data_IF_721195731336
#
_entry.id   IF_721195731336
#
_cell.length_a   1.000
_cell.length_b   1.000
_cell.length_c   1.000
_cell.angle_alpha   90.00
_cell.angle_beta   90.00
_cell.angle_gamma   90.00
#
_symmetry.space_group_name_H-M   'P 1'
#
loop_
_entity.id
_entity.type
_entity.pdbx_description
1 polymer ?
#
# COMPACT_ATOMS: atom_id res chain seq x y z
N UNK A 1 -11.48 87.49 11.52
CA UNK A 1 -12.20 87.30 10.50
C UNK A 1 -11.89 86.31 9.81
N UNK A 2 -12.36 85.01 10.14
CA UNK A 2 -11.62 83.74 9.10
C UNK A 2 -12.62 83.74 8.18
N UNK A 3 -11.90 83.40 7.17
CA UNK A 3 -12.43 83.50 5.75
C UNK A 3 -12.77 82.42 5.22
N UNK A 4 -14.31 82.83 5.72
CA UNK A 4 -15.09 81.14 5.03
C UNK A 4 -15.16 80.81 3.45
N UNK A 5 -14.29 80.06 3.02
CA UNK A 5 -14.47 78.98 1.93
C UNK A 5 -15.40 79.12 0.93
N UNK A 6 -15.74 79.45 -0.05
CA UNK A 6 -17.26 79.40 -0.51
C UNK A 6 -17.36 78.19 -0.67
N UNK A 7 -18.96 77.66 -0.94
CA UNK A 7 -19.36 75.83 -1.22
C UNK A 7 -18.83 75.67 -2.33
N UNK A 8 -18.72 76.65 -3.61
CA UNK A 8 -18.28 76.79 -4.56
C UNK A 8 -16.57 76.30 -5.05
N UNK A 9 -15.73 76.57 -3.88
CA UNK A 9 -14.37 76.28 -3.87
C UNK A 9 -14.41 74.89 -3.02
N UNK A 10 -15.21 74.51 -2.23
CA UNK A 10 -15.43 73.43 -1.22
C UNK A 10 -15.95 71.94 -2.38
N UNK A 11 -16.76 72.46 -3.39
CA UNK A 11 -17.10 71.80 -4.12
C UNK A 11 -16.37 71.18 -5.26
N UNK A 12 -15.55 72.54 -5.91
CA UNK A 12 -14.20 72.12 -7.20
C UNK A 12 -13.50 71.26 -6.30
N UNK A 13 -13.04 71.77 -4.96
CA UNK A 13 -11.96 70.72 -4.22
C UNK A 13 -12.34 69.14 -4.07
N UNK A 14 -13.62 68.85 -4.51
CA UNK A 14 -14.54 68.21 -4.06
C UNK A 14 -14.97 67.01 -5.48
N UNK A 15 -14.88 67.70 -6.23
CA UNK A 15 -15.29 67.20 -7.34
C UNK A 15 -14.77 68.13 -8.85
N UNK A 16 -14.17 68.78 -8.58
CA UNK A 16 -13.73 69.35 -9.73
C UNK A 16 -12.23 69.03 -10.73
N UNK A 17 -12.33 68.82 -11.71
CA UNK A 17 -12.10 67.87 -12.57
C UNK A 17 -10.38 67.36 -12.51
N UNK A 18 -9.42 68.13 -11.74
CA UNK A 18 -8.50 68.15 -11.30
C UNK A 18 -8.09 66.94 -9.66
N UNK A 19 -9.49 67.24 -9.32
CA UNK A 19 -9.66 66.37 -7.92
C UNK A 19 -10.02 64.71 -8.69
N UNK A 20 -10.69 64.55 -9.17
CA UNK A 20 -11.32 63.65 -10.44
C UNK A 20 -10.00 63.03 -10.72
N UNK A 21 -8.85 63.79 -11.62
CA UNK A 21 -7.80 62.81 -12.26
C UNK A 21 -7.48 62.26 -10.83
N UNK A 22 -6.97 63.10 -9.67
CA UNK A 22 -6.04 62.66 -8.27
C UNK A 22 -6.33 61.74 -8.21
N UNK A 23 -8.01 61.01 -8.08
CA UNK A 23 -8.74 59.81 -7.48
C UNK A 23 -8.15 58.67 -8.50
N UNK A 24 -8.52 59.09 -9.77
CA UNK A 24 -8.00 58.04 -10.79
C UNK A 24 -6.89 57.73 -10.97
N UNK A 25 -5.56 58.54 -10.95
CA UNK A 25 -4.46 58.14 -10.63
C UNK A 25 -4.13 57.32 -9.75
N UNK A 26 -4.57 57.59 -8.17
CA UNK A 26 -4.37 56.70 -7.35
C UNK A 26 -4.70 55.56 -7.38
N UNK A 27 -6.18 55.42 -7.86
CA UNK A 27 -6.89 54.20 -7.97
C UNK A 27 -5.95 53.49 -9.00
N UNK A 28 -5.19 53.73 -10.20
CA UNK A 28 -4.70 52.99 -10.66
C UNK A 28 -3.36 52.84 -10.03
N UNK A 29 -2.32 53.70 -9.50
CA UNK A 29 -1.69 53.16 -8.71
C UNK A 29 -1.72 51.94 -7.56
N UNK A 30 -2.82 52.13 -6.84
CA UNK A 30 -3.34 51.12 -5.89
C UNK A 30 -3.51 49.27 -6.58
N UNK A 31 -3.81 49.82 -7.95
CA UNK A 31 -4.18 48.46 -8.60
C UNK A 31 -3.23 47.81 -9.11
N UNK A 32 -2.24 48.93 -9.77
CA UNK A 32 -0.84 48.34 -10.19
C UNK A 32 0.01 47.66 -8.53
N UNK A 33 0.12 48.06 -7.43
CA UNK A 33 0.77 47.84 -6.36
C UNK A 33 0.14 46.77 -6.39
N UNK A 34 -1.68 46.58 -6.05
CA UNK A 34 -1.70 45.27 -5.70
C UNK A 34 -1.16 44.26 -6.60
N UNK A 35 -1.07 44.04 -7.97
CA UNK A 35 -0.58 43.50 -9.31
C UNK A 35 0.61 43.24 -9.07
N UNK A 36 1.62 44.02 -8.59
CA UNK A 36 3.00 43.63 -8.26
C UNK A 36 3.01 42.77 -6.92
N UNK A 37 2.17 43.51 -6.18
CA UNK A 37 2.00 42.55 -4.61
C UNK A 37 1.49 40.80 -5.06
N UNK A 38 0.74 40.53 -5.78
CA UNK A 38 0.11 39.60 -6.37
C UNK A 38 1.04 38.71 -7.23
N UNK A 39 1.72 39.09 -7.99
CA UNK A 39 2.85 38.75 -8.92
C UNK A 39 3.91 38.01 -7.81
N UNK A 40 4.39 39.21 -7.14
CA UNK A 40 5.46 39.12 -6.01
C UNK A 40 5.23 37.83 -4.95
N UNK A 41 3.93 37.36 -4.64
CA UNK A 41 3.75 36.52 -3.28
C UNK A 41 3.37 35.11 -4.23
N UNK A 42 2.60 35.17 -5.79
CA UNK A 42 3.03 34.38 -6.88
C UNK A 42 4.33 33.22 -7.05
N UNK A 43 5.02 34.45 -7.23
CA UNK A 43 6.50 33.90 -7.74
C UNK A 43 7.40 33.55 -7.09
N UNK A 44 6.94 33.90 -5.67
CA UNK A 44 7.81 33.39 -4.38
C UNK A 44 7.39 31.97 -4.06
N UNK A 45 6.08 32.11 -3.74
CA UNK A 45 4.97 30.76 -3.73
C UNK A 45 5.55 29.66 -4.31
N UNK A 46 5.71 29.82 -5.85
CA UNK A 46 5.93 29.22 -6.73
C UNK A 46 7.32 28.31 -6.86
N UNK A 47 8.65 29.27 -5.95
CA UNK A 47 10.09 28.58 -5.93
C UNK A 47 9.80 27.84 -4.60
N UNK A 48 8.79 27.92 -3.20
CA UNK A 48 9.04 27.64 -2.46
C UNK A 48 8.88 26.40 -2.35
N UNK A 49 7.18 26.06 -2.80
CA UNK A 49 6.03 24.78 -3.35
C UNK A 49 7.17 23.90 -4.06
N UNK A 50 8.01 24.80 -5.39
CA UNK A 50 8.43 23.45 -5.92
C UNK A 50 9.73 22.90 -5.44
N UNK A 51 10.26 23.55 -4.52
CA UNK A 51 11.33 23.01 -3.37
C UNK A 51 10.91 22.00 -2.78
N UNK A 52 9.85 22.40 -1.84
CA UNK A 52 9.29 21.51 -0.84
C UNK A 52 8.57 20.29 -1.38
N UNK A 53 8.00 20.29 -3.18
CA UNK A 53 7.78 19.19 -3.46
C UNK A 53 8.79 18.11 -4.29
N UNK A 54 9.88 18.89 -3.87
CA UNK A 54 10.93 17.53 -4.36
C UNK A 54 11.64 17.49 -2.91
N UNK A 55 11.79 18.16 -1.77
CA UNK A 55 12.00 16.76 -0.73
C UNK A 55 10.85 16.23 -0.07
N UNK A 56 9.43 16.45 -0.56
CA UNK A 56 8.35 15.85 -0.22
C UNK A 56 8.60 14.50 -1.00
N UNK A 57 9.31 14.52 -2.55
CA UNK A 57 9.11 13.35 -3.72
C UNK A 57 10.10 12.62 -3.29
N UNK A 58 11.33 13.15 -3.21
CA UNK A 58 12.67 12.19 -2.02
C UNK A 58 12.42 11.53 -1.26
N UNK A 59 11.48 12.10 -0.06
CA UNK A 59 11.05 11.62 1.11
C UNK A 59 10.36 10.44 0.92
N UNK A 60 9.31 10.74 0.01
CA UNK A 60 8.75 9.23 -0.23
C UNK A 60 8.92 8.07 -1.03
N UNK A 61 9.90 8.79 -1.56
CA UNK A 61 10.24 7.84 -2.50
C UNK A 61 11.62 6.95 -2.28
N UNK A 62 12.24 7.81 -0.96
CA UNK A 62 12.96 6.83 -0.17
C UNK A 62 12.48 5.70 0.45
N UNK A 63 11.16 6.88 1.50
CA UNK A 63 9.84 5.71 2.42
C UNK A 63 9.58 4.18 1.78
N UNK A 64 9.16 4.66 0.63
CA UNK A 64 8.45 3.85 -0.28
C UNK A 64 9.52 2.86 -0.37
N UNK A 65 10.80 2.61 -0.54
CA UNK A 65 11.66 1.83 -0.95
C UNK A 65 11.71 0.74 0.22
N UNK A 66 12.15 1.64 1.08
CA UNK A 66 12.08 1.38 2.65
C UNK A 66 11.12 -0.15 3.02
N UNK A 67 10.35 0.55 3.19
CA UNK A 67 8.55 -0.32 2.90
C UNK A 67 8.62 -1.27 2.34
N UNK A 68 9.09 -1.59 1.34
CA UNK A 68 8.91 -2.16 0.11
C UNK A 68 9.83 -3.17 0.76
N UNK A 69 11.15 -3.32 0.60
CA UNK A 69 12.65 -4.25 1.57
C UNK A 69 11.92 -4.90 2.50
N UNK A 70 11.48 -3.73 3.54
CA UNK A 70 10.77 -4.72 4.87
C UNK A 70 9.63 -5.21 4.45
N UNK A 71 8.77 -5.22 3.87
CA UNK A 71 7.66 -6.38 3.85
C UNK A 71 7.80 -7.64 2.46
N UNK A 72 8.99 -7.37 2.19
CA UNK A 72 9.85 -8.51 1.37
C UNK A 72 10.79 -9.69 2.53
N UNK A 73 11.86 -8.69 3.20
CA UNK A 73 12.37 -9.71 4.49
C UNK A 73 11.36 -10.05 5.20
N UNK A 74 10.23 -9.27 5.43
CA UNK A 74 8.89 -9.63 6.24
C UNK A 74 8.69 -11.33 5.65
N UNK A 75 8.31 -11.36 4.61
CA UNK A 75 7.76 -12.41 3.69
C UNK A 75 8.48 -14.05 3.71
N UNK A 76 9.60 -13.35 3.09
CA UNK A 76 10.95 -14.38 3.00
C UNK A 76 11.30 -14.74 4.28
N UNK A 77 11.18 -14.20 5.63
CA UNK A 77 11.53 -14.65 6.97
C UNK A 77 10.46 -15.37 7.83
N UNK A 78 9.19 -15.18 7.54
CA UNK A 78 8.36 -15.90 7.55
C UNK A 78 8.30 -17.40 7.37
N UNK A 79 8.45 -17.62 6.24
CA UNK A 79 8.98 -18.54 5.23
C UNK A 79 9.79 -19.11 5.16
N UNK A 80 11.16 -18.90 5.47
CA UNK A 80 12.14 -19.32 6.10
C UNK A 80 12.06 -19.81 7.42
N UNK A 81 11.47 -19.33 8.73
CA UNK A 81 11.58 -19.97 9.63
C UNK A 81 10.28 -20.94 9.52
N UNK A 82 9.51 -20.70 9.33
CA UNK A 82 8.44 -21.54 9.33
C UNK A 82 8.65 -23.36 8.63
N UNK A 83 9.64 -22.86 7.41
CA UNK A 83 10.44 -24.04 6.91
C UNK A 83 11.37 -24.70 8.06
N UNK A 84 12.37 -23.89 8.24
CA UNK A 84 13.09 -24.30 9.51
C UNK A 84 13.02 -25.27 10.86
N UNK A 85 11.48 -24.08 11.48
CA UNK A 85 11.15 -25.07 12.93
C UNK A 85 9.97 -26.08 12.30
N UNK A 86 9.57 -26.34 10.53
CA UNK A 86 8.93 -27.33 10.61
C UNK A 86 7.44 -27.77 10.31
N UNK A 87 6.86 -26.04 10.45
CA UNK A 87 5.59 -25.82 10.87
C UNK A 87 4.79 -26.12 9.30
N UNK A 88 4.24 -26.65 9.19
CA UNK A 88 3.45 -27.42 8.31
C UNK A 88 2.32 -25.69 7.45
N UNK A 89 2.40 -25.60 6.39
CA UNK A 89 1.53 -24.45 5.58
C UNK A 89 0.39 -24.63 5.77
N UNK A 90 -0.61 -23.93 4.95
CA UNK A 90 -2.09 -23.33 4.99
C UNK A 90 -2.49 -24.61 4.15
N UNK A 91 -3.80 -25.35 4.03
CA UNK A 91 -4.08 -26.51 3.46
C UNK A 91 -4.54 -25.89 2.17
N UNK A 92 -4.89 -24.98 1.83
CA UNK A 92 -5.64 -24.20 0.60
C UNK A 92 -6.66 -25.05 0.31
N UNK A 93 -8.08 -25.46 1.02
CA UNK A 93 -8.73 -26.53 0.70
C UNK A 93 -9.66 -25.81 -0.36
N UNK A 94 -10.11 -24.87 -0.45
CA UNK A 94 -11.01 -24.50 -1.72
C UNK A 94 -10.43 -24.44 -3.50
N UNK A 95 -8.40 -24.62 -2.99
CA UNK A 95 -7.99 -24.82 -4.49
C UNK A 95 -7.71 -26.21 -4.51
N UNK A 96 -7.74 -26.99 -3.21
CA UNK A 96 -7.74 -28.37 -3.13
C UNK A 96 -8.90 -28.65 -4.36
N UNK A 97 -10.11 -28.36 -3.46
CA UNK A 97 -11.72 -28.77 -4.22
C UNK A 97 -11.55 -28.53 -5.38
N UNK A 98 -11.40 -27.63 -5.57
CA UNK A 98 -12.05 -26.64 -7.11
C UNK A 98 -10.56 -27.72 -8.03
N UNK A 99 -9.83 -28.21 -7.60
CA UNK A 99 -8.80 -28.92 -8.36
C UNK A 99 -9.71 -30.23 -8.47
N UNK A 100 -10.20 -31.05 -7.63
CA UNK A 100 -10.99 -32.17 -7.42
C UNK A 100 -11.94 -32.53 -8.32
N UNK A 101 -12.78 -31.54 -8.46
CA UNK A 101 -13.88 -30.81 -9.15
C UNK A 101 -13.58 -31.20 -10.81
N UNK A 102 -12.25 -30.51 -10.65
CA UNK A 102 -11.93 -30.79 -12.44
C UNK A 102 -11.38 -32.18 -12.87
N UNK A 103 -11.29 -33.52 -11.85
CA UNK A 103 -10.58 -34.28 -12.08
C UNK A 103 -11.46 -35.22 -12.65
N UNK A 104 -10.95 -36.14 -14.19
CA UNK A 104 -11.82 -36.79 -14.61
C UNK A 104 -11.95 -38.61 -14.40
N UNK A 105 -10.59 -38.64 -13.43
CA UNK A 105 -10.32 -40.43 -13.42
C UNK A 105 -10.26 -40.27 -11.54
N UNK A 106 -11.54 -41.49 -11.52
CA UNK A 106 -11.69 -41.69 -9.94
C UNK A 106 -10.69 -42.09 -9.39
N UNK A 107 -9.74 -42.87 -10.02
CA UNK A 107 -8.70 -43.05 -8.84
C UNK A 107 -7.79 -42.38 -9.08
N UNK A 108 -7.39 -40.71 -9.71
CA UNK A 108 -6.64 -39.78 -9.69
C UNK A 108 -7.07 -39.57 -8.19
N UNK A 109 -8.33 -38.75 -8.16
CA UNK A 109 -9.34 -38.03 -7.14
C UNK A 109 -9.25 -38.80 -6.21
N UNK A 110 -9.14 -40.32 -5.89
CA UNK A 110 -9.13 -41.23 -4.51
C UNK A 110 -7.75 -41.08 -3.66
N UNK A 111 -6.65 -41.14 -4.65
CA UNK A 111 -5.17 -40.71 -4.74
C UNK A 111 -4.96 -39.24 -3.99
N UNK A 112 -5.92 -38.11 -4.50
CA UNK A 112 -5.35 -36.55 -4.07
C UNK A 112 -5.90 -36.60 -2.82
N UNK A 113 -7.17 -37.17 -2.63
CA UNK A 113 -8.20 -37.29 -1.35
C UNK A 113 -7.57 -37.75 -0.28
N UNK A 114 -6.47 -38.84 -0.41
CA UNK A 114 -5.49 -39.57 0.23
C UNK A 114 -4.65 -38.76 0.83
N UNK A 115 -4.11 -38.03 0.02
CA UNK A 115 -2.69 -36.82 -0.12
C UNK A 115 -3.46 -36.05 0.76
N UNK A 116 -4.48 -35.69 0.62
CA UNK A 116 -4.69 -34.50 1.67
C UNK A 116 -5.25 -34.55 2.81
N UNK A 117 -5.58 -36.08 3.30
CA UNK A 117 -5.75 -36.51 4.75
C UNK A 117 -4.65 -36.87 5.07
N UNK A 118 -3.12 -37.08 4.56
CA UNK A 118 -2.26 -37.52 4.66
C UNK A 118 -1.60 -36.46 5.26
N UNK A 119 -1.75 -35.46 4.54
CA UNK A 119 -0.88 -33.73 5.03
C UNK A 119 -1.73 -33.20 6.23
N UNK A 120 -3.04 -32.97 6.38
CA UNK A 120 -3.73 -32.78 7.70
C UNK A 120 -3.19 -33.39 8.83
N UNK A 121 -3.28 -34.64 8.74
CA UNK A 121 -2.57 -35.21 9.51
C UNK A 121 -0.89 -34.95 9.96
N UNK A 122 -0.26 -34.90 9.50
CA UNK A 122 1.53 -34.32 9.46
C UNK A 122 1.21 -32.99 10.05
N UNK A 123 0.01 -31.70 9.43
CA UNK A 123 -0.18 -30.34 10.11
C UNK A 123 -0.75 -30.82 11.44
N UNK A 124 -1.48 -31.70 11.83
CA UNK A 124 -2.51 -31.90 13.37
C UNK A 124 -0.89 -31.92 13.94
N UNK A 125 0.04 -32.80 13.84
CA UNK A 125 0.82 -33.47 14.66
C UNK A 125 1.87 -32.55 14.62
N UNK A 126 2.24 -31.84 13.74
CA UNK A 126 3.52 -30.71 13.27
C UNK A 126 3.07 -29.49 13.94
N UNK A 127 1.76 -28.68 13.95
CA UNK A 127 1.82 -27.62 13.70
C UNK A 127 1.03 -27.09 15.76
N UNK A 128 1.86 -27.49 16.54
CA UNK A 128 1.74 -26.71 18.14
C UNK A 128 2.06 -25.39 18.25
N UNK A 129 1.46 -25.14 19.28
CA UNK A 129 1.50 -23.22 19.57
C UNK A 129 2.47 -23.07 19.79
N UNK A 130 3.51 -24.06 20.70
CA UNK A 130 4.99 -23.60 20.75
C UNK A 130 6.14 -23.51 19.36
N UNK A 131 5.51 -24.24 18.73
CA UNK A 131 6.59 -24.19 17.20
C UNK A 131 6.04 -23.33 16.58
N UNK A 132 4.51 -22.84 16.37
CA UNK A 132 4.37 -21.80 15.98
C UNK A 132 4.80 -20.36 16.45
N UNK A 133 4.46 -19.90 17.41
CA UNK A 133 5.52 -19.32 18.47
C UNK A 133 6.70 -19.11 18.05
N UNK A 134 7.72 -20.35 18.46
CA UNK A 134 8.90 -20.36 17.78
C UNK A 134 9.26 -20.20 16.24
N UNK A 135 8.64 -20.17 15.50
CA UNK A 135 8.59 -19.67 13.99
C UNK A 135 8.47 -18.56 14.20
N UNK A 136 7.44 -17.73 14.62
CA UNK A 136 7.39 -16.27 14.80
C UNK A 136 8.91 -15.52 15.38
N UNK A 137 9.03 -16.02 15.94
CA UNK A 137 10.05 -15.60 17.43
C UNK A 137 11.38 -15.91 16.42
N UNK A 138 11.79 -16.70 15.73
CA UNK A 138 12.83 -17.21 14.91
C UNK A 138 12.82 -15.94 13.48
N UNK A 139 11.19 -15.66 13.24
CA UNK A 139 11.12 -14.68 12.46
C UNK A 139 11.76 -13.61 12.42
N UNK A 140 11.24 -13.16 13.45
CA UNK A 140 11.37 -11.79 14.38
C UNK A 140 13.13 -11.23 13.98
N UNK A 141 13.87 -12.10 14.65
CA UNK A 141 14.80 -12.36 14.50
C UNK A 141 16.05 -12.21 13.00
N UNK A 142 15.35 -12.82 12.40
CA UNK A 142 15.16 -13.02 10.88
C UNK A 142 15.04 -11.36 10.05
N UNK A 143 13.94 -10.67 10.69
CA UNK A 143 13.56 -9.65 10.08
C UNK A 143 14.69 -8.88 10.55
N UNK A 144 15.04 -8.34 11.98
CA UNK A 144 15.76 -7.94 12.67
C UNK A 144 17.22 -7.71 11.90
N UNK A 145 17.61 -8.86 11.42
CA UNK A 145 18.97 -9.35 10.66
C UNK A 145 18.88 -8.65 9.07
N UNK A 146 17.65 -8.72 8.50
CA UNK A 146 17.36 -8.75 7.28
C UNK A 146 17.14 -7.12 7.06
N UNK A 147 16.48 -6.35 8.29
CA UNK A 147 16.62 -5.01 8.30
C UNK A 147 17.87 -4.34 7.95
N UNK A 148 18.66 -4.94 9.24
CA UNK A 148 20.16 -4.36 9.24
C UNK A 148 21.00 -3.97 8.40
N UNK A 149 20.43 -4.56 7.28
CA UNK A 149 21.04 -4.43 5.97
C UNK A 149 20.94 -3.20 5.75
N UNK A 150 20.33 -1.97 5.38
CA UNK A 150 19.59 -0.94 5.57
C UNK A 150 20.48 0.04 6.07
N UNK A 151 20.98 -0.27 7.07
CA UNK A 151 22.25 0.67 7.33
C UNK A 151 23.38 0.43 6.60
N UNK A 152 23.80 -0.81 5.82
CA UNK A 152 24.70 -0.80 5.03
C UNK A 152 24.82 0.39 3.45
N UNK A 153 23.66 0.39 3.45
CA UNK A 153 23.08 1.12 2.21
C UNK A 153 23.89 2.56 2.54
N UNK A 154 25.06 2.77 1.64
CA UNK A 154 25.62 4.67 1.91
C UNK A 154 25.12 5.32 0.47
N UNK A 155 24.98 6.41 0.93
CA UNK A 155 24.83 7.85 0.08
C UNK A 155 25.76 7.61 -0.91
N UNK A 156 25.48 7.69 -2.27
CA UNK A 156 26.48 7.95 -3.20
C UNK A 156 26.59 9.90 -3.18
N UNK A 157 28.21 9.88 -3.86
CA UNK A 157 28.55 11.37 -4.18
C UNK A 157 27.74 11.97 -5.13
N UNK A 158 27.46 13.21 -4.29
CA UNK A 158 26.56 14.15 -4.97
C UNK A 158 26.60 14.41 -6.52
N UNK A 159 25.97 15.15 -7.07
CA UNK A 159 25.85 15.42 -8.62
C UNK A 159 27.18 17.01 -8.49
N UNK A 160 27.54 16.77 -9.55
CA UNK A 160 28.74 18.08 -9.47
C UNK A 160 27.94 19.02 -9.70
N UNK A 161 27.86 20.33 -9.13
CA UNK A 161 27.86 21.57 -8.84
C UNK A 161 28.27 22.12 -10.27
N UNK A 162 27.33 22.91 -11.23
CA UNK A 162 27.09 23.73 -12.53
C UNK A 162 28.18 25.06 -12.05
N UNK A 163 29.79 24.73 -12.74
CA UNK A 163 30.69 26.09 -12.18
C UNK A 163 30.42 27.17 -12.03
N UNK A 164 29.19 27.62 -13.46
CA UNK A 164 28.53 28.97 -13.38
C UNK A 164 27.55 29.24 -12.51
N UNK A 165 27.22 28.27 -11.31
CA UNK A 165 26.07 28.79 -10.06
C UNK A 165 26.92 29.05 -8.85
N UNK A 166 28.25 29.02 -9.25
CA UNK A 166 29.38 29.29 -8.30
C UNK A 166 29.55 31.15 -8.04
N UNK A 167 28.27 31.56 -7.87
CA UNK A 167 28.32 33.24 -7.49
C UNK A 167 28.70 33.57 -5.63
N UNK A 168 29.82 34.34 -5.63
CA UNK A 168 30.56 34.83 -4.24
C UNK A 168 29.45 34.82 -3.17
N UNK A 169 28.13 34.83 -3.26
CA UNK A 169 27.29 34.66 -2.47
C UNK A 169 26.89 33.32 -1.44
N UNK A 170 27.87 32.33 -2.52
CA UNK A 170 27.75 30.96 -1.18
C UNK A 170 28.76 30.79 -0.55
N UNK A 171 30.07 31.79 -0.52
CA UNK A 171 30.45 31.98 1.13
C UNK A 171 29.79 32.54 2.20
N UNK A 172 29.04 33.07 2.26
CA UNK A 172 28.58 33.87 3.14
C UNK A 172 26.98 33.04 3.73
N UNK A 173 27.02 32.28 2.64
CA UNK A 173 25.28 30.79 3.03
C UNK A 173 26.27 29.84 3.79
N UNK A 174 27.31 29.61 3.81
CA UNK A 174 27.85 28.50 4.10
C UNK A 174 28.17 28.80 5.65
N UNK A 175 28.18 29.79 6.17
CA UNK A 175 27.70 30.06 7.81
C UNK A 175 25.97 29.82 8.44
N UNK A 176 25.75 29.52 7.60
CA UNK A 176 24.16 29.96 7.83
C UNK A 176 23.13 28.07 7.61
N UNK A 177 23.90 27.73 7.07
CA UNK A 177 23.36 26.08 6.43
C UNK A 177 23.55 25.26 7.72
N UNK A 178 23.26 25.06 8.89
CA UNK A 178 22.52 24.23 9.98
C UNK A 178 21.24 24.97 9.79
N UNK A 179 20.52 25.65 9.04
CA UNK A 179 19.09 25.58 9.17
C UNK A 179 18.69 25.18 8.18
N UNK A 180 17.08 24.40 9.42
CA UNK A 180 16.61 23.50 8.59
C UNK A 180 15.54 23.98 7.64
N UNK A 181 15.48 25.07 7.69
CA UNK A 181 14.25 26.70 7.04
C UNK A 181 14.64 26.98 5.89
N UNK A 182 14.82 25.83 5.02
CA UNK A 182 15.26 25.70 3.48
C UNK A 182 14.05 27.54 2.91
N UNK A 183 12.88 27.47 2.95
CA UNK A 183 11.72 28.01 2.83
C UNK A 183 12.30 29.65 3.26
N UNK A 184 12.43 30.00 4.58
CA UNK A 184 13.22 31.31 5.14
C UNK A 184 14.37 31.80 4.42
N UNK A 185 15.32 30.66 3.77
CA UNK A 185 16.41 31.24 2.91
C UNK A 185 16.20 31.65 1.62
N UNK A 186 15.07 31.04 0.78
CA UNK A 186 14.29 31.18 0.08
C UNK A 186 13.88 32.59 -0.39
N UNK A 187 13.02 33.11 0.47
CA UNK A 187 12.30 34.13 1.13
C UNK A 187 13.75 35.17 1.19
N UNK A 188 14.57 35.27 2.18
CA UNK A 188 15.36 36.27 2.42
C UNK A 188 16.84 36.52 1.23
N UNK A 189 16.66 35.73 -0.07
CA UNK A 189 17.35 35.45 -0.99
C UNK A 189 16.30 36.66 -1.87
N UNK A 190 15.05 36.45 -1.62
CA UNK A 190 14.15 36.68 -3.06
C UNK A 190 14.09 38.34 -2.67
N UNK A 191 14.06 38.24 -1.49
CA UNK A 191 13.83 39.60 -0.90
C UNK A 191 15.11 40.92 -0.66
N UNK A 192 15.76 40.08 -1.00
CA UNK A 192 17.28 40.70 -0.86
C UNK A 192 17.76 41.12 -2.52
N UNK A 193 17.23 39.96 -3.53
CA UNK A 193 17.39 40.41 -4.65
C UNK A 193 16.59 41.64 -4.71
N UNK A 194 15.37 41.48 -4.97
CA UNK A 194 14.51 42.58 -5.29
C UNK A 194 14.90 43.94 -4.79
N UNK A 195 15.42 43.93 -2.92
CA UNK A 195 15.46 45.17 -2.76
C UNK A 195 16.70 46.08 -3.16
N UNK A 196 17.98 45.18 -3.81
CA UNK A 196 19.10 45.41 -4.84
C UNK A 196 18.42 46.03 -6.11
N UNK A 197 17.48 45.70 -6.63
CA UNK A 197 17.06 46.29 -7.33
C UNK A 197 15.86 46.89 -7.59
N UNK A 198 15.72 48.22 -6.33
CA UNK A 198 15.36 49.37 -6.10
C UNK A 198 15.09 50.12 -7.01
N UNK A 199 14.13 51.21 -7.30
CA UNK A 199 13.24 52.32 -8.06
C UNK A 199 14.76 53.01 -8.11
N UNK A 200 15.11 52.63 -9.66
CA UNK A 200 16.03 53.90 -9.89
C UNK A 200 14.98 55.21 -9.72
N UNK A 201 14.96 55.72 -9.30
CA UNK A 201 14.98 57.42 -9.53
C UNK A 201 14.85 57.73 -11.04
N UNK A 202 13.51 57.61 -11.61
CA UNK A 202 13.37 58.75 -12.74
C UNK A 202 13.06 59.78 -12.93
N UNK A 203 14.03 60.66 -12.49
CA UNK A 203 14.19 62.15 -12.62
C UNK A 203 13.00 62.86 -13.32
N UNK A 204 11.97 63.66 -13.08
CA UNK A 204 11.15 63.90 -14.21
C UNK A 204 11.31 64.38 -15.52
N UNK A 205 10.02 64.15 -16.16
CA UNK A 205 9.55 64.42 -17.22
C UNK A 205 7.85 64.62 -17.27
N UNK A 206 7.33 65.58 -17.11
CA UNK A 206 5.89 66.21 -17.18
C UNK A 206 5.06 66.01 -18.06
N UNK A 207 4.53 65.63 -18.56
CA UNK A 207 3.45 65.39 -19.98
C UNK A 207 2.80 64.76 -20.30
N UNK A 208 1.53 65.28 -19.56
CA UNK A 208 -0.02 64.48 -19.20
C UNK A 208 -0.57 63.37 -21.01
N UNK A 209 0.02 63.03 -21.16
CA UNK A 209 -0.82 61.70 -22.00
C UNK A 209 0.36 60.85 -22.09
N UNK A 210 1.99 60.60 -22.05
CA UNK A 210 3.04 60.16 -21.97
C UNK A 210 3.16 59.28 -20.44
N UNK A 211 2.01 59.49 -19.28
CA UNK A 211 2.09 59.60 -17.56
C UNK A 211 1.53 57.73 -17.73
N UNK A 212 0.58 57.65 -18.84
CA UNK A 212 -0.24 55.89 -18.50
C UNK A 212 1.13 54.98 -19.16
N UNK A 213 1.64 55.21 -20.19
CA UNK A 213 2.59 54.33 -21.47
C UNK A 213 3.96 54.45 -19.89
N UNK A 214 4.17 55.46 -19.55
CA UNK A 214 5.33 55.46 -18.59
C UNK A 214 5.09 54.71 -17.74
N UNK A 215 3.69 54.80 -16.65
CA UNK A 215 3.40 53.62 -15.71
C UNK A 215 3.49 52.05 -15.72
N UNK A 216 2.86 51.77 -17.58
CA UNK A 216 2.68 50.71 -17.61
C UNK A 216 4.53 49.85 -17.85
N UNK A 217 5.45 50.47 -18.74
CA UNK A 217 6.17 50.06 -18.67
C UNK A 217 7.18 50.17 -17.04
N UNK A 218 7.15 50.98 -16.16
CA UNK A 218 7.61 50.87 -15.11
C UNK A 218 7.15 49.83 -14.57
N UNK A 219 5.81 49.37 -14.64
CA UNK A 219 5.09 48.30 -13.76
C UNK A 219 5.55 46.74 -14.60
N UNK A 220 6.04 46.63 -15.48
CA UNK A 220 6.33 45.78 -16.80
C UNK A 220 7.65 45.44 -16.21
N UNK A 221 8.33 46.25 -15.68
CA UNK A 221 9.99 46.38 -15.71
C UNK A 221 10.00 45.87 -13.83
N UNK A 222 8.84 46.24 -13.35
CA UNK A 222 9.15 45.76 -11.66
C UNK A 222 8.54 44.44 -12.09
N UNK A 223 7.71 43.77 -12.16
CA UNK A 223 7.28 42.51 -12.79
C UNK A 223 8.44 41.94 -13.46
N UNK A 224 9.07 42.02 -14.12
CA UNK A 224 10.55 41.71 -14.30
C UNK A 224 11.74 41.54 -13.60
N UNK A 225 11.83 42.41 -12.82
CA UNK A 225 12.54 42.62 -11.48
C UNK A 225 12.08 40.74 -10.63
N UNK A 226 10.81 41.26 -10.27
CA UNK A 226 10.02 40.02 -9.28
C UNK A 226 10.15 38.88 -9.60
N UNK A 227 10.38 38.46 -11.53
CA UNK A 227 10.68 36.71 -12.17
C UNK A 227 12.25 37.05 -11.94
N UNK A 228 12.91 37.68 -12.11
CA UNK A 228 14.29 37.74 -12.14
C UNK A 228 15.51 36.99 -10.35
N UNK A 229 14.34 37.98 -9.57
CA UNK A 229 14.75 37.84 -8.22
C UNK A 229 14.37 36.04 -7.72
N UNK A 230 13.01 35.67 -8.64
CA UNK A 230 12.23 34.19 -8.37
C UNK A 230 13.79 33.29 -9.10
N UNK A 231 13.88 34.00 -10.18
CA UNK A 231 14.95 32.85 -10.94
C UNK A 231 16.28 32.96 -10.00
N UNK A 232 16.49 33.80 -9.26
CA UNK A 232 17.81 33.85 -8.55
C UNK A 232 17.78 33.61 -6.83
N UNK A 233 16.14 33.49 -6.44
CA UNK A 233 16.49 32.27 -5.58
C UNK A 233 16.36 30.53 -6.07
N UNK A 234 15.71 30.65 -6.58
CA UNK A 234 15.87 29.30 -7.42
C UNK A 234 17.28 28.86 -7.64
N UNK A 235 17.93 29.38 -7.84
CA UNK A 235 19.48 29.06 -8.30
C UNK A 235 19.73 29.09 -7.20
N UNK A 236 19.95 30.10 -6.29
CA UNK A 236 20.36 29.70 -4.83
C UNK A 236 19.64 28.28 -3.77
N UNK A 237 18.47 28.30 -4.04
CA UNK A 237 18.01 26.81 -3.58
C UNK A 237 18.92 25.66 -3.82
N UNK A 238 18.74 25.87 -5.49
CA UNK A 238 19.65 24.91 -5.90
C UNK A 238 20.72 24.48 -5.62
N UNK A 239 21.94 25.60 -5.31
CA UNK A 239 22.91 25.64 -4.84
C UNK A 239 23.51 24.89 -3.68
N UNK A 240 22.26 25.83 -2.46
CA UNK A 240 22.13 25.04 -1.41
C UNK A 240 21.64 23.65 -0.83
N UNK A 241 20.86 22.84 -2.14
CA UNK A 241 20.68 21.48 -1.95
C UNK A 241 21.61 19.95 -2.16
N UNK A 242 22.30 20.93 -3.30
CA UNK A 242 24.07 20.49 -3.98
C UNK A 242 24.68 20.66 -2.57
N UNK A 243 24.85 21.62 -1.75
CA UNK A 243 25.73 21.68 -0.47
C UNK A 243 25.66 20.51 0.35
N UNK A 244 24.31 20.41 0.89
CA UNK A 244 23.41 19.75 1.82
C UNK A 244 23.56 18.34 1.16
N UNK A 245 23.67 17.98 -0.11
CA UNK A 245 23.65 16.35 -0.91
C UNK A 245 25.26 16.00 -0.59
N UNK A 246 26.21 17.16 -0.62
CA UNK A 246 27.56 16.68 -0.77
C UNK A 246 27.84 16.73 0.71
N UNK A 247 27.05 17.33 1.78
CA UNK A 247 27.67 16.94 2.86
C UNK A 247 26.65 15.42 3.40
N UNK A 248 26.05 14.83 3.05
CA UNK A 248 25.24 13.66 3.49
C UNK A 248 25.93 12.41 2.17
N UNK A 249 26.69 12.79 1.30
CA UNK A 249 27.38 11.93 0.42
C UNK A 249 28.08 10.73 1.92
N UNK A 250 27.98 9.16 1.49
CA UNK A 250 29.01 8.52 2.40
C UNK A 250 28.24 8.34 3.61
N UNK A 251 26.89 9.32 4.17
CA UNK A 251 25.99 9.00 4.94
C UNK A 251 25.47 7.52 5.31
N UNK A 252 24.91 6.99 6.10
CA UNK A 252 23.78 5.87 5.88
C UNK A 252 22.58 6.14 6.98
N UNK A 253 21.56 5.17 6.62
CA UNK A 253 20.65 5.55 7.54
C UNK A 253 20.60 4.73 8.97
N UNK A 254 20.38 5.65 9.67
CA UNK A 254 20.70 4.59 11.34
C UNK A 254 19.35 5.02 11.80
N UNK A 255 18.76 3.44 12.43
CA UNK A 255 17.37 3.40 13.18
C UNK A 255 17.40 4.39 14.79
N UNK A 256 16.12 4.82 14.73
CA UNK A 256 15.66 5.57 16.07
C UNK A 256 15.42 4.45 17.03
N UNK A 257 14.71 3.67 16.94
CA UNK A 257 14.74 2.42 17.95
C UNK A 257 14.13 1.35 17.42
N UNK A 258 15.41 0.24 17.41
CA UNK A 258 15.06 -1.16 16.51
C UNK A 258 13.81 -2.09 18.07
N UNK A 259 12.84 -2.53 17.81
CA UNK A 259 12.11 -3.47 18.33
C UNK A 259 13.07 -4.72 18.96
N UNK A 260 13.09 -5.16 20.59
CA UNK A 260 13.81 -6.26 20.69
C UNK A 260 13.49 -7.60 19.92
N UNK A 261 11.94 -7.74 19.98
CA UNK A 261 11.06 -8.83 19.73
C UNK A 261 9.93 -9.13 19.22
N UNK A 262 9.28 -9.49 18.41
CA UNK A 262 8.03 -9.68 18.09
C UNK A 262 7.06 -10.39 19.11
N UNK A 263 7.24 -11.00 20.21
CA UNK A 263 6.50 -11.05 21.30
C UNK A 263 5.22 -12.00 20.85
N UNK A 264 5.08 -12.35 19.72
CA UNK A 264 3.66 -12.78 19.53
C UNK A 264 3.09 -13.76 19.97
N UNK A 265 1.84 -13.94 20.79
CA UNK A 265 1.40 -14.73 21.62
C UNK A 265 0.78 -15.92 20.58
N UNK A 266 0.63 -17.08 20.83
CA UNK A 266 0.08 -18.51 20.39
C UNK A 266 -0.34 -19.39 21.34
N UNK A 267 -2.03 -19.50 20.74
CA UNK A 267 -2.56 -20.35 22.10
C UNK A 267 -3.12 -21.45 21.27
N UNK A 268 -3.09 -22.69 21.60
CA UNK A 268 -4.12 -23.87 21.23
C UNK A 268 -5.76 -23.58 21.24
N UNK A 269 -6.37 -23.42 20.11
CA UNK A 269 -7.75 -23.20 20.31
C UNK A 269 -8.50 -23.82 20.39
N UNK A 270 -8.31 -25.32 19.78
CA UNK A 270 -9.13 -26.08 19.55
C UNK A 270 -8.41 -27.70 20.12
N UNK A 271 -8.92 -28.60 21.35
CA UNK A 271 -8.73 -29.67 21.75
C UNK A 271 -8.33 -30.59 21.04
N UNK A 272 -6.85 -30.82 20.98
CA UNK A 272 -6.04 -31.88 20.30
C UNK A 272 -6.72 -33.21 20.00
N UNK A 273 -7.15 -33.62 21.06
CA UNK A 273 -7.91 -34.93 21.30
C UNK A 273 -9.24 -35.09 20.45
N UNK A 274 -10.28 -34.11 20.57
CA UNK A 274 -11.36 -33.85 19.68
C UNK A 274 -10.78 -34.01 18.26
N UNK A 275 -10.17 -33.19 17.84
CA UNK A 275 -9.56 -32.98 16.13
C UNK A 275 -9.01 -34.40 15.89
N UNK A 276 -7.98 -35.46 16.83
CA UNK A 276 -7.77 -36.56 16.26
C UNK A 276 -8.95 -37.33 16.29
N UNK A 277 -9.98 -37.38 16.91
CA UNK A 277 -11.20 -38.01 16.73
C UNK A 277 -12.10 -37.50 15.82
N UNK A 278 -12.30 -36.38 15.07
CA UNK A 278 -12.96 -36.07 14.13
C UNK A 278 -11.76 -36.42 12.58
N UNK A 279 -10.91 -36.77 12.89
CA UNK A 279 -9.64 -36.95 11.77
C UNK A 279 -9.98 -38.25 11.57
N UNK A 280 -9.85 -39.36 12.84
CA UNK A 280 -10.18 -40.47 12.42
C UNK A 280 -11.71 -40.84 12.08
N UNK A 281 -12.62 -40.18 12.32
CA UNK A 281 -13.93 -40.42 12.22
C UNK A 281 -13.88 -40.27 10.46
N UNK A 282 -13.25 -38.86 10.11
CA UNK A 282 -13.53 -39.03 8.76
C UNK A 282 -12.67 -39.74 7.79
N UNK A 283 -11.49 -40.03 8.55
CA UNK A 283 -10.84 -41.59 7.56
C UNK A 283 -11.74 -42.66 7.53
N UNK A 284 -12.28 -42.92 8.71
CA UNK A 284 -13.56 -43.87 8.43
C UNK A 284 -14.60 -43.83 7.77
N UNK A 285 -15.03 -42.60 7.33
CA UNK A 285 -16.06 -41.87 6.74
C UNK A 285 -15.64 -41.83 5.19
N UNK A 286 -14.14 -41.60 4.62
CA UNK A 286 -13.34 -42.13 3.35
C UNK A 286 -13.12 -43.02 3.16
N UNK A 287 -13.10 -44.22 4.10
CA UNK A 287 -13.13 -45.73 3.33
C UNK A 287 -15.01 -45.80 2.83
N UNK A 288 -15.82 -45.69 3.40
CA UNK A 288 -16.97 -45.97 2.86
C UNK A 288 -17.25 -45.08 2.11
N UNK A 289 -16.98 -43.72 1.82
CA UNK A 289 -16.72 -42.90 0.26
C UNK A 289 -16.32 -43.55 -0.95
N UNK A 290 -15.05 -44.12 -0.62
CA UNK A 290 -13.90 -44.64 -1.65
C UNK A 290 -14.97 -46.27 -1.89
N UNK A 291 -15.62 -46.74 -1.32
CA UNK A 291 -16.57 -47.51 -1.84
C UNK A 291 -17.48 -47.00 -2.70
N UNK A 292 -18.49 -45.65 -2.07
CA UNK A 292 -19.29 -45.46 -3.13
C UNK A 292 -19.09 -44.80 -4.55
N UNK A 293 -17.15 -44.28 -4.37
CA UNK A 293 -17.07 -43.94 -5.72
C UNK A 293 -16.59 -44.98 -6.80
N UNK A 294 -16.23 -45.95 -6.37
CA UNK A 294 -15.56 -47.54 -6.94
C UNK A 294 -16.92 -47.83 -7.49
N UNK A 295 -17.98 -47.97 -6.78
CA UNK A 295 -19.09 -48.64 -7.06
C UNK A 295 -19.99 -47.80 -8.01
N UNK A 296 -20.00 -46.33 -8.10
CA UNK A 296 -21.20 -45.40 -8.59
C UNK A 296 -20.14 -44.47 -9.49
N UNK A 297 -18.92 -44.50 -9.64
CA UNK A 297 -17.86 -43.55 -10.38
C UNK A 297 -17.77 -42.18 -9.70
N UNK A 298 -17.58 -41.56 -10.82
CA UNK A 298 -17.23 -39.66 -10.31
C UNK A 298 -18.64 -38.99 -10.57
N UNK A 299 -19.81 -40.15 -10.83
CA UNK A 299 -20.96 -39.21 -10.52
C UNK A 299 -21.55 -39.61 -9.15
N UNK A 300 -20.93 -40.20 -8.51
CA UNK A 300 -21.38 -40.72 -6.94
C UNK A 300 -20.24 -39.83 -6.43
N UNK A 301 -19.10 -39.04 -6.88
CA UNK A 301 -18.19 -38.43 -5.74
C UNK A 301 -18.35 -37.01 -5.26
N UNK A 302 -19.22 -36.54 -5.27
CA UNK A 302 -19.29 -35.39 -5.40
C UNK A 302 -21.23 -35.14 -5.52
N UNK A 303 -21.96 -34.74 -4.52
CA UNK A 303 -23.16 -34.81 -4.04
C UNK A 303 -24.43 -33.99 -4.90
N UNK A 304 -24.90 -33.98 -4.97
CA UNK A 304 -26.51 -33.46 -6.14
C UNK A 304 -26.24 -32.12 -6.56
N UNK A 305 -25.80 -32.06 -7.32
CA UNK A 305 -25.99 -30.62 -8.45
C UNK A 305 -24.42 -30.46 -8.69
N UNK A 306 -23.42 -31.36 -8.47
CA UNK A 306 -22.40 -31.57 -8.72
C UNK A 306 -21.34 -31.38 -10.55
N UNK A 307 -20.64 -31.04 -10.85
CA UNK A 307 -20.74 -30.42 -12.40
C UNK A 307 -20.85 -32.36 -12.98
N UNK A 308 -20.47 -33.54 -12.33
CA UNK A 308 -20.22 -34.67 -12.79
C UNK A 308 -21.65 -35.25 -13.00
N UNK A 309 -22.35 -34.50 -12.04
CA UNK A 309 -23.58 -35.40 -12.13
C UNK A 309 -24.41 -34.56 -13.30
N UNK A 310 -24.64 -33.32 -13.56
CA UNK A 310 -25.16 -32.56 -14.86
C UNK A 310 -25.47 -33.15 -15.77
N UNK A 311 -26.25 -33.68 -16.22
CA UNK A 311 -27.06 -34.81 -17.65
C UNK A 311 -27.93 -33.55 -18.16
N UNK A 312 -27.56 -32.48 -18.00
CA UNK A 312 -28.50 -31.62 -18.43
C UNK A 312 -27.41 -30.35 -19.39
N UNK A 313 -27.92 -30.73 -20.86
CA UNK A 313 -27.76 -29.45 -21.59
C UNK A 313 -27.98 -27.94 -21.01
N UNK A 314 -27.75 -27.70 -19.86
CA UNK A 314 -27.75 -26.38 -19.70
C UNK A 314 -27.04 -25.44 -20.40
N UNK A 315 -28.25 -24.34 -20.96
CA UNK A 315 -28.37 -23.42 -21.51
C UNK A 315 -28.01 -22.04 -20.37
N UNK A 316 -26.87 -21.68 -20.54
CA UNK A 316 -26.29 -20.36 -19.71
C UNK A 316 -27.04 -19.60 -19.89
N UNK A 317 -27.72 -18.77 -19.64
CA UNK A 317 -28.30 -17.23 -19.46
C UNK A 317 -28.03 -16.16 -19.17
N UNK A 318 -27.44 -15.03 -19.52
CA UNK A 318 -26.86 -14.19 -18.85
C UNK A 318 -27.51 -12.64 -19.29
N UNK A 319 -27.51 -12.13 -18.07
CA UNK A 319 -28.76 -10.84 -18.28
C UNK A 319 -28.00 -9.58 -18.80
N UNK A 320 -28.34 -9.33 -19.71
CA UNK A 320 -28.24 -8.34 -20.68
C UNK A 320 -29.05 -7.06 -20.51
N UNK A 321 -28.42 -6.28 -19.89
CA UNK A 321 -28.39 -4.68 -19.13
C UNK A 321 -29.40 -3.79 -20.40
N UNK A 322 -28.77 -4.11 -21.70
CA UNK A 322 -29.66 -3.47 -22.95
C UNK A 322 -31.39 -3.65 -22.87
N UNK A 323 -31.33 -4.93 -22.19
CA UNK A 323 -32.68 -5.75 -23.43
C UNK A 323 -33.66 -5.87 -21.86
N UNK A 324 -32.75 -6.05 -20.95
CA UNK A 324 -33.42 -5.90 -19.27
C UNK A 324 -34.13 -7.83 -19.09
N UNK A 325 -33.88 -8.67 -20.07
CA UNK A 325 -33.57 -10.01 -19.93
C UNK A 325 -32.60 -11.34 -20.07
N UNK A 326 -32.85 -12.28 -19.75
CA UNK A 326 -32.10 -13.38 -19.70
C UNK A 326 -31.85 -13.65 -20.93
N UNK A 327 -30.59 -13.54 -21.80
CA UNK A 327 -30.55 -13.66 -23.12
C UNK A 327 -29.29 -15.33 -23.01
N UNK A 328 -29.53 -16.00 -23.90
CA UNK A 328 -29.21 -17.49 -23.75
C UNK A 328 -28.00 -17.51 -24.17
N UNK A 329 -26.67 -17.13 -23.61
CA UNK A 329 -25.24 -17.47 -24.01
C UNK A 329 -24.52 -18.92 -24.53
N UNK A 330 -25.37 -19.69 -24.11
CA UNK A 330 -25.05 -20.72 -25.20
C UNK A 330 -25.27 -21.97 -23.94
N UNK A 331 -24.99 -23.35 -25.07
CA UNK A 331 -25.58 -24.74 -24.72
C UNK A 331 -24.85 -25.56 -24.22
N UNK A 332 -24.95 -26.29 -23.43
CA UNK A 332 -23.44 -27.20 -22.79
C UNK A 332 -23.57 -28.49 -23.83
N UNK A 333 -22.26 -28.88 -24.40
CA UNK A 333 -22.21 -29.87 -25.20
C UNK A 333 -21.48 -30.82 -24.87
N UNK A 334 -21.75 -30.53 -23.77
CA UNK A 334 -20.89 -32.11 -23.03
C UNK A 334 -18.99 -31.95 -23.49
N UNK A 335 -18.60 -31.23 -23.90
CA UNK A 335 -17.20 -31.47 -24.36
C UNK A 335 -17.02 -30.25 -24.12
N UNK A 336 -17.06 -29.13 -23.56
CA UNK A 336 -16.57 -27.87 -22.64
C UNK A 336 -16.30 -28.10 -21.68
N UNK A 337 -14.95 -28.24 -20.84
CA UNK A 337 -14.68 -28.25 -19.87
C UNK A 337 -15.31 -27.49 -18.54
N UNK A 338 -15.33 -27.87 -17.53
CA UNK A 338 -16.45 -27.39 -16.04
C UNK A 338 -14.95 -26.22 -16.12
N UNK A 339 -16.23 -24.63 -16.26
CA UNK A 339 -15.22 -23.61 -16.14
C UNK A 339 -15.81 -23.27 -14.58
N UNK A 340 -14.92 -24.30 -13.46
CA UNK A 340 -14.92 -24.41 -12.65
C UNK A 340 -13.71 -23.44 -11.99
N UNK A 341 -14.21 -21.71 -11.25
CA UNK A 341 -13.15 -21.08 -10.69
C UNK A 341 -12.08 -21.70 -10.03
N UNK A 342 -10.97 -20.92 -9.72
CA UNK A 342 -9.71 -21.49 -9.34
C UNK A 342 -9.55 -22.00 -7.76
N UNK A 343 -10.76 -21.33 -7.07
CA UNK A 343 -10.68 -21.43 -5.40
C UNK A 343 -12.58 -21.94 -5.34
N UNK A 344 -12.88 -22.66 -5.27
CA UNK A 344 -14.62 -23.06 -4.53
C UNK A 344 -14.33 -23.53 -3.31
N UNK A 345 -15.46 -23.56 -2.47
CA UNK A 345 -15.80 -24.17 -1.20
C UNK A 345 -16.66 -25.01 -1.25
N UNK A 346 -16.06 -25.95 -0.29
CA UNK A 346 -16.99 -27.58 0.06
C UNK A 346 -18.58 -26.54 0.45
N UNK A 347 -19.18 -27.40 -0.49
CA UNK A 347 -20.89 -27.03 -0.24
C UNK A 347 -21.58 -27.39 0.94
N UNK A 348 -22.80 -26.82 1.53
CA UNK A 348 -23.09 -27.25 2.54
C UNK A 348 -24.32 -27.89 2.35
N UNK A 349 -23.57 -29.48 3.05
CA UNK A 349 -24.37 -30.76 2.25
C UNK A 349 -25.45 -31.20 3.30
N UNK A 350 -24.81 -30.45 4.38
CA UNK A 350 -25.86 -31.44 5.68
C UNK A 350 -26.29 -29.88 6.30
N UNK A 351 -28.00 -29.71 6.97
CA UNK A 351 -28.03 -28.75 7.78
C UNK A 351 -27.25 -28.24 8.93
N UNK A 352 -26.57 -28.17 9.05
CA UNK A 352 -25.81 -27.03 10.18
C UNK A 352 -26.75 -26.42 11.12
N UNK A 353 -25.49 -26.24 12.42
CA UNK A 353 -26.40 -25.00 13.62
C UNK A 353 -26.32 -23.70 13.12
N UNK A 354 -27.58 -22.81 13.56
CA UNK A 354 -27.50 -21.20 12.58
C UNK A 354 -26.35 -20.59 13.23
N UNK A 355 -25.25 -20.69 13.82
CA UNK A 355 -24.30 -19.93 14.24
C UNK A 355 -22.76 -19.90 12.82
N UNK A 356 -22.57 -18.92 13.02
CA UNK A 356 -21.60 -18.75 12.48
C UNK A 356 -20.54 -19.23 12.59
N UNK A 357 -19.99 -20.08 11.87
CA UNK A 357 -18.86 -21.86 11.24
C UNK A 357 -20.01 -22.95 11.81
N UNK A 358 -20.68 -22.54 11.94
CA UNK A 358 -21.90 -24.04 11.99
C UNK A 358 -21.53 -24.94 12.87
N UNK A 359 -21.36 -26.33 13.20
CA UNK A 359 -21.44 -27.30 14.09
C UNK A 359 -20.03 -26.70 14.90
N UNK A 360 -20.25 -26.62 16.22
CA UNK A 360 -18.96 -27.19 17.02
C UNK A 360 -17.89 -28.24 16.86
N UNK A 361 -16.84 -28.44 17.50
CA UNK A 361 -16.15 -29.53 17.13
C UNK A 361 -16.44 -30.55 17.48
N UNK A 362 -16.93 -30.91 19.02
CA UNK A 362 -17.33 -31.84 19.29
C UNK A 362 -18.87 -31.77 18.93
N UNK A 363 -19.64 -31.29 18.56
CA UNK A 363 -20.90 -31.39 18.08
C UNK A 363 -20.54 -32.03 16.22
N UNK A 364 -19.63 -31.97 15.33
CA UNK A 364 -18.62 -31.67 14.47
C UNK A 364 -18.64 -33.66 14.55
N UNK A 365 -17.89 -34.15 15.99
CA UNK A 365 -17.05 -35.53 15.81
C UNK A 365 -18.51 -36.30 16.24
N UNK A 366 -20.10 -35.66 17.33
CA UNK A 366 -20.74 -36.46 17.52
C UNK A 366 -21.59 -36.73 16.33
N UNK A 367 -21.56 -35.77 14.88
CA UNK A 367 -22.64 -36.07 13.85
C UNK A 367 -21.77 -37.43 13.08
N UNK A 368 -20.54 -37.12 12.69
CA UNK A 368 -19.46 -38.10 12.48
C UNK A 368 -19.42 -39.67 12.73
N UNK A 369 -19.71 -39.81 13.70
CA UNK A 369 -20.30 -41.38 14.70
C UNK A 369 -21.23 -41.26 14.40
N UNK A 370 -22.40 -40.87 14.02
CA UNK A 370 -23.81 -40.82 13.96
C UNK A 370 -23.81 -41.24 12.31
N UNK A 371 -22.84 -40.54 11.44
CA UNK A 371 -22.86 -41.19 9.89
C UNK A 371 -22.29 -42.55 9.66
N UNK A 372 -21.13 -42.27 10.38
CA UNK A 372 -20.25 -43.67 10.36
C UNK A 372 -21.07 -44.80 10.96
N UNK A 373 -22.10 -44.43 11.80
CA UNK A 373 -22.79 -45.67 12.16
C UNK A 373 -24.06 -46.48 11.21
N UNK A 374 -24.45 -45.63 9.95
CA UNK A 374 -25.02 -46.30 8.71
C UNK A 374 -24.22 -47.04 8.25
N UNK A 375 -24.63 -48.38 7.74
CA UNK A 375 -24.11 -49.58 6.99
C UNK A 375 -24.21 -48.51 5.54
N UNK A 376 -23.05 -48.81 4.59
CA UNK A 376 -23.54 -49.25 3.35
C UNK A 376 -23.84 -50.08 2.88
N UNK A 377 -24.68 -50.62 1.55
CA UNK A 377 -25.14 -51.56 1.64
C UNK A 377 -24.72 -51.75 -0.17
N UNK A 378 -23.59 -50.91 -0.23
CA UNK A 378 -23.46 -51.28 -1.93
C UNK A 378 -24.23 -50.57 -2.75
N UNK A 379 -23.73 -51.50 -4.05
CA UNK A 379 -24.82 -51.05 -5.37
C UNK A 379 -26.21 -51.09 -4.68
N UNK A 380 -26.59 -51.79 -4.17
CA UNK A 380 -28.29 -51.85 -3.72
C UNK A 380 -28.19 -50.57 -2.31
N UNK A 381 -27.32 -50.02 -2.06
CA UNK A 381 -27.84 -48.84 -0.97
C UNK A 381 -29.22 -47.77 -1.56
N UNK A 382 -30.01 -47.50 -0.68
CA UNK A 382 -31.10 -46.71 -1.23
C UNK A 382 -30.29 -45.47 -1.42
N UNK A 383 -29.97 -44.54 -0.38
CA UNK A 383 -29.35 -43.31 -0.44
C UNK A 383 -27.79 -43.77 -0.07
N UNK A 384 -27.16 -43.77 -1.81
CA UNK A 384 -25.28 -43.26 -1.25
C UNK A 384 -24.92 -42.37 -0.89
N UNK A 385 -25.63 -41.35 -1.62
CA UNK A 385 -25.57 -39.26 -1.59
C UNK A 385 -25.55 -39.27 0.23
N UNK A 386 -26.39 -39.76 1.16
CA UNK A 386 -26.15 -39.87 2.04
C UNK A 386 -24.31 -39.66 2.83
N UNK A 387 -23.54 -41.12 2.75
CA UNK A 387 -22.51 -41.30 2.59
C UNK A 387 -21.28 -40.20 2.07
N UNK A 388 -21.46 -39.76 0.77
CA UNK A 388 -20.72 -38.66 0.01
C UNK A 388 -20.87 -37.06 0.74
N UNK A 389 -22.10 -36.83 1.47
CA UNK A 389 -22.33 -35.88 1.81
C UNK A 389 -21.81 -35.70 3.52
N UNK A 390 -21.75 -36.62 3.64
CA UNK A 390 -20.82 -37.24 5.49
C UNK A 390 -19.45 -36.85 4.98
N UNK A 391 -18.88 -37.12 4.00
CA UNK A 391 -17.35 -37.30 3.95
C UNK A 391 -17.04 -35.46 3.54
N UNK A 392 -17.64 -34.99 2.99
CA UNK A 392 -17.30 -33.73 2.67
C UNK A 392 -17.75 -33.22 4.16
N UNK A 393 -18.18 -33.19 4.47
CA UNK A 393 -18.95 -32.46 5.57
C UNK A 393 -17.90 -32.74 6.42
N UNK A 394 -17.46 -33.81 7.11
CA UNK A 394 -16.67 -34.01 7.76
C UNK A 394 -14.97 -33.38 7.23
N UNK A 395 -14.67 -33.35 5.80
CA UNK A 395 -13.66 -32.97 5.29
C UNK A 395 -13.50 -31.53 5.81
N UNK A 396 -14.80 -30.75 5.66
CA UNK A 396 -15.01 -29.45 5.46
C UNK A 396 -14.25 -28.94 6.95
N UNK A 397 -15.66 -29.68 7.80
CA UNK A 397 -15.32 -29.37 9.09
C UNK A 397 -13.90 -29.59 9.76
N UNK A 398 -12.90 -31.03 9.51
CA UNK A 398 -11.79 -31.05 9.62
C UNK A 398 -11.06 -29.81 8.97
N UNK A 399 -10.48 -29.35 8.21
CA UNK A 399 -10.46 -28.12 7.65
C UNK A 399 -10.62 -26.85 8.28
N UNK A 400 -11.38 -26.32 8.98
CA UNK A 400 -11.82 -25.31 9.39
C UNK A 400 -11.57 -25.08 11.07
N UNK A 401 -11.37 -26.86 11.41
CA UNK A 401 -10.42 -27.02 13.21
C UNK A 401 -9.14 -26.84 12.64
N UNK A 402 -8.47 -27.48 11.09
CA UNK A 402 -7.15 -27.72 11.63
C UNK A 402 -6.21 -26.16 11.36
N UNK A 403 -7.27 -25.58 10.51
CA UNK A 403 -6.67 -24.18 10.55
C UNK A 403 -6.70 -23.39 11.57
N UNK A 404 -8.11 -23.41 12.06
CA UNK A 404 -8.10 -22.39 13.46
C UNK A 404 -7.50 -23.35 14.96
N UNK A 405 -6.71 -24.11 14.36
CA UNK A 405 -6.07 -24.80 15.91
C UNK A 405 -5.49 -24.63 16.33
N UNK A 406 -4.29 -23.45 15.79
CA UNK A 406 -3.36 -22.45 16.56
C UNK A 406 -3.74 -21.19 16.14
N UNK A 407 -4.15 -20.57 17.11
CA UNK A 407 -4.73 -19.06 17.26
C UNK A 407 -3.41 -17.97 17.28
N UNK A 408 -3.02 -17.32 16.48
CA UNK A 408 -1.46 -16.72 16.24
C UNK A 408 -2.11 -14.83 16.73
N UNK A 409 -1.77 -14.29 17.72
CA UNK A 409 -1.89 -12.59 17.47
C UNK A 409 -1.38 -12.04 16.21
N UNK A 410 -2.32 -12.08 15.59
CA UNK A 410 -1.47 -11.30 13.78
C UNK A 410 -1.26 -10.08 14.22
N UNK A 411 -1.88 -9.32 14.87
CA UNK A 411 -1.58 -8.04 15.46
C UNK A 411 -0.41 -7.46 16.46
N UNK A 412 -0.02 -8.33 17.33
CA UNK A 412 1.04 -8.45 17.79
C UNK A 412 2.38 -8.22 16.98
N UNK A 413 2.28 -9.36 15.69
CA UNK A 413 3.17 -9.35 14.67
C UNK A 413 3.01 -8.62 13.67
N UNK A 414 1.96 -8.05 13.45
CA UNK A 414 2.01 -6.57 12.19
C UNK A 414 2.54 -5.33 13.50
N UNK A 415 2.10 -5.16 14.35
CA UNK A 415 2.86 -3.80 15.43
C UNK A 415 4.18 -4.06 15.48
N UNK A 416 4.73 -5.43 15.13
CA UNK A 416 6.39 -5.35 15.20
C UNK A 416 6.88 -4.73 14.56
N UNK A 417 6.29 -5.46 12.93
CA UNK A 417 6.76 -5.17 11.90
C UNK A 417 6.88 -3.78 11.35
N UNK A 418 5.45 -2.86 12.10
CA UNK A 418 5.21 -1.43 11.81
C UNK A 418 6.53 -0.60 12.55
N UNK A 419 6.83 -1.23 13.91
CA UNK A 419 8.26 -0.73 14.43
C UNK A 419 9.46 -0.55 13.81
N UNK A 420 10.00 -1.63 13.10
CA UNK A 420 10.71 -1.88 12.59
C UNK A 420 10.67 -0.97 11.18
N UNK A 421 9.83 -0.86 10.48
CA UNK A 421 9.75 -0.18 9.47
C UNK A 421 9.72 1.71 9.86
N UNK A 422 9.05 1.69 10.47
CA UNK A 422 9.27 3.30 11.90
C UNK A 422 10.18 3.75 11.88
N UNK A 423 11.26 2.74 12.26
CA UNK A 423 12.43 2.89 12.79
C UNK A 423 13.52 3.60 11.65
N UNK A 424 13.07 2.84 10.43
CA UNK A 424 13.94 3.40 9.23
C UNK A 424 13.67 4.19 8.20
N UNK A 425 12.05 4.66 8.36
CA UNK A 425 10.93 5.08 7.61
C UNK A 425 11.62 7.05 8.00
N UNK A 426 11.71 7.64 9.22
CA UNK A 426 11.57 8.42 9.76
C UNK A 426 13.08 9.08 9.38
N UNK A 427 13.92 8.40 9.94
CA UNK A 427 15.47 8.38 9.15
C UNK A 427 16.01 8.51 7.71
N UNK A 428 15.46 7.60 7.29
CA UNK A 428 15.75 7.38 5.57
C UNK A 428 14.36 8.78 5.23
N UNK A 429 13.73 9.13 5.60
CA UNK A 429 12.90 10.08 4.89
C UNK A 429 13.77 11.57 5.54
N UNK A 430 14.43 11.73 6.54
CA UNK A 430 15.22 12.99 6.83
C UNK A 430 16.34 13.04 5.96
N UNK A 431 17.55 12.16 5.79
CA UNK A 431 17.99 11.76 5.06
C UNK A 431 18.09 12.27 3.50
N UNK A 432 16.91 11.48 3.02
CA UNK A 432 16.21 11.48 1.56
C UNK A 432 16.32 13.01 0.95
N UNK A 433 15.62 13.51 2.05
CA UNK A 433 15.51 15.42 1.90
C UNK A 433 16.11 16.14 1.98
N UNK A 434 17.54 15.57 2.29
CA UNK A 434 18.96 16.36 2.19
C UNK A 434 19.93 15.96 0.57
N UNK A 435 19.36 14.91 -0.14
CA UNK A 435 19.56 14.30 -1.13
C UNK A 435 19.90 15.09 -2.91
N UNK A 436 20.37 14.82 -3.54
CA UNK A 436 20.03 15.18 -4.96
C UNK A 436 19.09 14.06 -5.63
N UNK A 437 18.62 14.49 -6.35
CA UNK A 437 17.72 13.41 -7.28
C UNK A 437 18.86 12.36 -7.83
N UNK A 438 19.87 12.57 -7.99
CA UNK A 438 20.87 11.16 -8.59
C UNK A 438 20.93 10.83 -7.67
N UNK A 439 21.58 10.81 -6.24
CA UNK A 439 21.49 10.07 -5.22
C UNK A 439 20.36 9.51 -4.33
N UNK A 440 19.08 10.54 -4.57
CA UNK A 440 18.06 9.59 -4.14
C UNK A 440 17.60 7.80 -4.93
N UNK A 441 17.67 8.22 -6.38
CA UNK A 441 17.47 7.38 -7.05
C UNK A 441 18.69 6.42 -7.32
N UNK A 442 19.71 6.27 -6.76
CA UNK A 442 21.08 5.17 -6.52
C UNK A 442 20.56 5.03 -5.16
N UNK A 443 19.90 5.68 -4.26
CA UNK A 443 19.85 5.02 -3.20
C UNK A 443 18.57 3.94 -2.76
N UNK A 444 17.40 4.40 -3.60
CA UNK A 444 16.37 3.38 -4.25
C UNK A 444 16.86 2.24 -4.36
N UNK A 445 17.43 2.56 -5.54
CA UNK A 445 18.04 0.96 -6.28
C UNK A 445 18.90 0.15 -5.64
N UNK A 446 19.88 1.07 -5.04
CA UNK A 446 20.29 0.06 -3.84
C UNK A 446 20.04 -0.70 -3.07
N UNK A 447 18.67 0.12 -1.99
CA UNK A 447 17.42 -0.89 -1.69
C UNK A 447 16.93 -1.18 -2.16
N UNK A 448 16.20 -1.54 -3.30
CA UNK A 448 15.68 -2.46 -3.72
C UNK A 448 16.37 -3.75 -4.51
N UNK A 449 18.33 -3.30 -4.69
CA UNK A 449 18.63 -4.52 -5.12
C UNK A 449 19.30 -5.38 -3.74
N UNK A 450 19.08 -5.09 -2.65
CA UNK A 450 19.07 -5.77 -1.21
C UNK A 450 18.40 -6.97 -1.16
N UNK A 451 16.85 -6.36 -1.88
CA UNK A 451 15.86 -8.06 -1.69
C UNK A 451 16.48 -8.53 -2.75
N UNK A 452 16.47 -8.41 -3.99
CA UNK A 452 17.00 -8.97 -5.15
C UNK A 452 18.22 -10.06 -5.72
N UNK A 453 18.99 -9.91 -4.19
CA UNK A 453 19.94 -10.82 -4.34
C UNK A 453 19.80 -12.29 -3.58
N UNK A 454 18.75 -12.44 -3.09
CA UNK A 454 18.50 -13.78 -2.58
C UNK A 454 17.32 -14.48 -3.35
#
# INVERSE_FOLDING_TARGET
MAEERSVGELLDELFGFESVAKRQTALEQYDRGELLRKARSRELLGVIEGVEAAERAARESAVRAVDGYVRRVEFDSLARARKQVGVVGPLQMERRYAAFLRMEDKAELLARLEQTLAFIEVKLRANTADRVRAAYDAAGALVLQGAARLSDVRVVDAAPLDADLLCTQLEQLRCAADTTDLAGMITATFESELSATGPRDAGGFAGGVAGDVAGDVALERELTNVRGAAQRARLAAQAYRAERAARVAGSAVEPVSLPQSACVVCETACDAGELSELLAQVKKSFETYRRVVADGGLFCAFGAGSPHGICRGSSYFDYDARFDEDVLVGEYDGATRHNVRREVAIPELVDEASADGGDSLAAAVARMREFNARRYDGVLDEDPACHVNAFWYGLKKLNQYCEAAVRVDERAWDCFIDKVQFAYDEPAGRLAMQMDDKQVAAFVAAVDALGAAE
#
